data_IF_675658873897
#
_entry.id   IF_675658873897
#
_cell.length_a   1.000
_cell.length_b   1.000
_cell.length_c   1.000
_cell.angle_alpha   90.00
_cell.angle_beta   90.00
_cell.angle_gamma   90.00
#
_symmetry.space_group_name_H-M   'P 1'
#
loop_
_entity.id
_entity.type
_entity.pdbx_description
1 polymer ?
#
# COMPACT_ATOMS: atom_id res chain seq x y z
N UNK A 1 17.70 5.39 -33.45
CA UNK A 1 17.34 4.96 -32.12
C UNK A 1 16.62 6.13 -31.84
N UNK A 2 15.46 6.16 -31.21
CA UNK A 2 14.59 7.31 -30.39
C UNK A 2 15.38 7.95 -29.01
N UNK A 3 15.88 9.33 -28.94
CA UNK A 3 15.76 9.97 -27.71
C UNK A 3 14.81 9.34 -26.45
N UNK A 4 14.16 8.89 -26.55
CA UNK A 4 12.68 8.32 -25.89
C UNK A 4 13.15 6.96 -25.08
N UNK A 5 14.30 5.86 -25.99
CA UNK A 5 15.07 4.71 -25.45
C UNK A 5 15.68 5.14 -24.30
N UNK A 6 16.51 5.91 -24.44
CA UNK A 6 17.44 6.57 -23.96
C UNK A 6 17.17 6.94 -22.50
N UNK A 7 16.71 7.78 -22.57
CA UNK A 7 15.95 8.50 -21.38
C UNK A 7 15.14 7.81 -20.12
N UNK A 8 14.42 6.45 -20.88
CA UNK A 8 13.87 4.89 -20.66
C UNK A 8 14.95 4.49 -19.37
N UNK A 9 15.60 4.04 -20.11
CA UNK A 9 17.02 3.28 -19.63
C UNK A 9 17.59 4.03 -18.92
N UNK A 10 17.94 5.27 -18.32
CA UNK A 10 18.22 6.00 -17.54
C UNK A 10 17.50 5.83 -16.35
N UNK A 11 16.92 6.20 -16.34
CA UNK A 11 15.51 6.61 -15.18
C UNK A 11 15.64 4.70 -14.26
N UNK A 12 15.76 3.78 -15.35
CA UNK A 12 15.45 2.08 -15.10
C UNK A 12 16.68 1.99 -14.40
N UNK A 13 17.86 2.86 -14.69
CA UNK A 13 19.42 2.45 -14.38
C UNK A 13 19.32 2.82 -12.65
N UNK A 14 19.42 3.80 -12.23
CA UNK A 14 19.38 4.65 -10.79
C UNK A 14 18.06 4.23 -10.00
N UNK A 15 16.70 4.17 -10.32
CA UNK A 15 15.92 3.25 -9.80
C UNK A 15 16.23 2.04 -9.18
N UNK A 16 17.15 1.56 -9.74
CA UNK A 16 17.82 -0.31 -9.82
C UNK A 16 18.37 -0.56 -8.31
N UNK A 17 19.20 0.49 -8.43
CA UNK A 17 19.94 0.53 -6.81
C UNK A 17 19.45 1.06 -5.89
N UNK A 18 18.51 1.94 -5.81
CA UNK A 18 17.99 2.73 -4.04
C UNK A 18 16.56 1.38 -4.23
N UNK A 19 16.05 0.33 -5.00
CA UNK A 19 15.16 -0.11 -4.75
C UNK A 19 15.52 -1.78 -4.17
N UNK A 20 16.52 -1.78 -4.74
CA UNK A 20 18.05 -3.11 -4.11
C UNK A 20 18.15 -2.77 -2.81
N UNK A 21 18.48 -1.60 -2.23
CA UNK A 21 18.87 -1.59 -0.72
C UNK A 21 17.65 -1.16 0.15
N UNK A 22 16.03 -1.42 -0.49
CA UNK A 22 14.92 -1.17 0.39
C UNK A 22 14.39 -2.74 0.49
N UNK A 23 15.29 -3.60 -0.52
CA UNK A 23 14.61 -5.57 -0.92
C UNK A 23 15.98 -6.17 -0.28
N UNK A 24 17.21 -5.33 0.04
CA UNK A 24 18.43 -6.11 0.66
C UNK A 24 18.85 -5.53 2.21
N UNK A 25 17.91 -4.89 2.63
CA UNK A 25 18.04 -4.53 3.87
C UNK A 25 16.87 -5.99 5.21
N UNK A 26 18.21 -6.79 4.55
CA UNK A 26 17.73 -8.36 5.09
C UNK A 26 16.22 -9.01 5.81
N UNK A 27 15.67 -9.65 5.16
CA UNK A 27 14.96 -10.80 5.59
C UNK A 27 14.16 -11.02 6.94
N UNK A 28 14.26 -10.06 7.57
CA UNK A 28 14.01 -10.06 9.60
C UNK A 28 12.94 -9.21 9.37
N UNK A 29 12.33 -8.20 8.74
CA UNK A 29 10.81 -7.82 8.52
C UNK A 29 10.05 -8.54 7.74
N UNK A 30 9.50 -10.01 8.47
CA UNK A 30 8.62 -10.68 8.32
C UNK A 30 6.94 -9.75 8.52
N UNK A 31 6.39 -9.60 7.00
CA UNK A 31 5.13 -9.77 6.76
C UNK A 31 4.49 -8.78 7.05
N UNK A 32 3.98 -7.61 5.75
CA UNK A 32 3.17 -6.70 5.85
C UNK A 32 4.30 -5.21 5.49
N UNK A 33 4.10 -4.62 4.64
CA UNK A 33 2.97 -5.22 3.37
C UNK A 33 3.84 -5.41 1.57
N UNK A 34 4.42 -6.40 1.67
CA UNK A 34 4.46 -6.71 0.40
C UNK A 34 4.04 -6.67 -0.77
N UNK A 35 1.98 -7.24 -0.88
CA UNK A 35 1.91 -6.85 -1.78
C UNK A 35 1.53 -5.54 -2.01
N UNK A 36 0.72 -5.23 -0.97
CA UNK A 36 0.50 -3.69 -1.11
C UNK A 36 1.58 -2.76 -1.92
N UNK A 37 3.12 -3.09 -1.36
CA UNK A 37 4.27 -1.92 -2.70
C UNK A 37 4.07 -2.43 -3.78
N UNK A 38 3.87 -3.68 -3.83
CA UNK A 38 4.11 -4.39 -5.28
C UNK A 38 3.11 -3.61 -5.91
N UNK A 39 1.68 -3.71 -5.52
CA UNK A 39 0.66 -3.13 -5.80
C UNK A 39 0.54 -1.92 -6.50
N UNK A 40 1.49 -0.62 -5.63
CA UNK A 40 1.45 0.62 -5.48
C UNK A 40 2.83 0.82 -6.39
N UNK A 41 3.22 -0.01 -6.26
CA UNK A 41 4.42 0.28 -7.85
C UNK A 41 3.76 0.63 -8.81
N UNK A 42 3.05 -0.69 -9.23
CA UNK A 42 2.49 -1.25 -10.60
C UNK A 42 1.86 0.11 -10.88
N UNK A 43 0.47 -0.07 -10.16
CA UNK A 43 -0.43 1.08 -10.68
C UNK A 43 0.21 2.88 -10.86
N UNK A 44 1.53 3.29 -9.26
CA UNK A 44 1.97 4.42 -9.59
C UNK A 44 2.93 4.21 -10.89
N UNK A 45 3.83 3.34 -11.04
CA UNK A 45 4.71 3.36 -12.70
C UNK A 45 3.58 3.27 -13.71
N UNK A 46 2.63 3.05 -13.65
CA UNK A 46 1.51 2.85 -14.51
C UNK A 46 0.65 4.72 -14.60
N UNK A 47 0.39 4.95 -13.51
CA UNK A 47 -0.11 5.98 -13.48
C UNK A 47 0.54 7.17 -14.06
N UNK A 48 1.86 7.71 -13.82
CA UNK A 48 2.86 7.98 -14.27
C UNK A 48 3.40 7.93 -15.58
N UNK A 49 4.01 6.45 -16.41
CA UNK A 49 3.55 6.81 -17.61
C UNK A 49 2.16 7.09 -18.78
N UNK A 50 1.27 6.66 -18.04
CA UNK A 50 -0.11 7.52 -18.69
C UNK A 50 0.00 9.06 -18.81
N UNK A 51 0.69 9.28 -17.64
CA UNK A 51 0.45 11.11 -17.43
C UNK A 51 1.92 11.97 -18.37
N UNK A 52 2.69 10.85 -18.68
CA UNK A 52 4.09 11.21 -19.47
C UNK A 52 3.92 13.09 -19.93
N UNK A 53 2.63 13.30 -20.84
CA UNK A 53 2.34 14.32 -22.04
C UNK A 53 1.94 15.44 -21.03
N UNK A 54 1.00 15.15 -19.84
CA UNK A 54 0.29 16.72 -19.09
C UNK A 54 1.27 16.91 -18.00
N UNK A 55 2.27 16.44 -17.42
CA UNK A 55 3.12 16.84 -16.34
C UNK A 55 4.65 16.81 -16.79
N UNK A 56 5.12 17.39 -17.00
CA UNK A 56 6.34 17.29 -17.25
C UNK A 56 7.70 17.09 -16.02
N UNK A 57 6.94 17.47 -14.68
CA UNK A 57 7.88 16.67 -13.48
C UNK A 57 7.82 15.28 -13.29
N UNK A 58 6.78 14.66 -14.01
CA UNK A 58 6.24 13.01 -13.72
C UNK A 58 7.60 12.23 -13.48
N UNK A 59 8.59 12.26 -14.34
CA UNK A 59 9.89 11.75 -14.02
C UNK A 59 10.67 11.66 -13.05
N UNK A 60 10.14 12.60 -12.55
CA UNK A 60 11.02 13.15 -10.84
C UNK A 60 10.68 11.96 -9.77
N UNK A 61 11.82 11.11 -9.38
CA UNK A 61 11.43 9.83 -8.33
C UNK A 61 11.01 10.00 -7.46
N UNK A 62 10.65 11.40 -6.95
CA UNK A 62 9.71 11.65 -5.71
C UNK A 62 8.47 11.18 -5.76
N UNK A 63 7.82 11.41 -7.09
CA UNK A 63 6.48 11.10 -7.71
C UNK A 63 6.21 9.19 -7.28
N UNK A 64 7.31 8.27 -7.42
CA UNK A 64 7.08 7.05 -7.67
C UNK A 64 7.07 7.30 -6.15
N UNK A 65 8.31 7.38 -5.66
CA UNK A 65 8.33 7.13 -3.98
C UNK A 65 6.98 7.75 -3.41
N UNK A 66 6.17 9.05 -3.38
CA UNK A 66 4.96 9.22 -2.84
C UNK A 66 3.58 8.29 -3.36
N UNK A 67 3.88 7.60 -4.33
CA UNK A 67 2.96 6.42 -4.66
C UNK A 67 3.02 5.24 -3.75
N UNK A 68 3.95 4.78 -3.86
CA UNK A 68 4.42 3.45 -2.85
C UNK A 68 4.38 4.07 -1.91
N UNK A 69 4.84 4.73 -0.91
CA UNK A 69 4.30 5.36 -0.04
C UNK A 69 2.96 5.55 0.45
N UNK A 70 1.73 6.08 0.00
CA UNK A 70 0.38 6.35 -0.58
C UNK A 70 0.20 4.51 -0.52
N UNK A 71 -0.07 4.08 -1.17
CA UNK A 71 0.15 2.34 -0.97
C UNK A 71 -0.26 1.83 0.38
N UNK A 72 1.12 2.41 1.20
CA UNK A 72 0.89 1.61 2.69
C UNK A 72 0.75 2.54 3.65
N UNK A 73 0.46 3.56 3.40
CA UNK A 73 0.01 4.69 4.14
C UNK A 73 -1.12 4.34 5.13
N UNK A 74 -2.31 3.92 4.56
CA UNK A 74 -3.41 3.50 5.46
C UNK A 74 -3.04 2.17 6.78
N UNK A 75 -1.92 1.64 6.12
CA UNK A 75 -1.79 0.60 7.16
C UNK A 75 -0.61 1.08 8.48
N UNK A 76 -0.44 2.35 8.41
CA UNK A 76 0.52 3.15 9.87
C UNK A 76 -0.23 3.36 11.00
N UNK A 77 -1.69 2.99 10.92
CA UNK A 77 -2.60 3.06 12.19
C UNK A 77 -2.27 1.84 12.93
N UNK A 78 -1.60 0.30 11.90
CA UNK A 78 -1.61 -1.24 12.47
C UNK A 78 -0.56 -0.63 13.57
N UNK A 79 0.57 0.04 13.62
CA UNK A 79 1.89 0.55 14.28
C UNK A 79 0.87 1.42 15.96
N UNK A 80 -0.20 2.19 15.55
CA UNK A 80 -1.38 2.86 16.71
C UNK A 80 -1.71 1.57 17.19
N UNK A 81 -2.53 0.74 16.61
CA UNK A 81 -3.07 -0.56 17.05
C UNK A 81 -2.54 -1.15 17.85
N UNK A 82 -1.00 -1.57 17.90
CA UNK A 82 -0.17 -2.35 17.99
C UNK A 82 0.65 -1.24 19.54
N UNK A 83 0.81 -0.63 19.45
CA UNK A 83 1.26 0.49 20.66
C UNK A 83 -0.15 0.67 21.60
N UNK A 84 -1.38 0.72 21.40
CA UNK A 84 -2.78 0.65 22.40
C UNK A 84 -2.69 -0.88 22.83
N UNK A 85 -2.83 -1.75 22.06
CA UNK A 85 -2.90 -3.13 22.62
C UNK A 85 -1.33 -3.40 23.28
N UNK A 86 -0.72 -2.79 24.00
CA UNK A 86 0.55 -3.22 24.73
C UNK A 86 0.95 -4.16 23.85
N UNK A 87 0.73 -4.38 22.81
CA UNK A 87 0.80 -5.78 22.00
C UNK A 87 2.39 -6.42 21.28
N UNK A 88 3.59 -5.18 21.63
CA UNK A 88 4.54 -5.69 21.59
C UNK A 88 5.35 -6.56 22.60
N UNK A 89 4.64 -5.95 23.52
CA UNK A 89 5.20 -6.92 25.13
C UNK A 89 4.18 -7.76 25.78
N UNK A 90 2.77 -7.44 25.83
CA UNK A 90 1.94 -8.34 26.78
C UNK A 90 0.54 -8.56 26.02
N UNK A 91 -0.07 -9.95 26.92
CA UNK A 91 -0.84 -10.44 26.05
C UNK A 91 -2.09 -9.82 27.17
N UNK A 92 -2.97 -9.02 25.90
CA UNK A 92 -4.00 -8.81 26.53
C UNK A 92 -5.17 -10.05 25.40
N UNK A 93 -6.03 -10.71 26.19
CA UNK A 93 -7.06 -12.10 25.97
C UNK A 93 -8.00 -11.01 25.27
N UNK A 94 -8.70 -9.88 25.68
CA UNK A 94 -9.93 -9.70 25.96
C UNK A 94 -10.80 -8.87 24.64
N UNK A 95 -9.96 -8.29 23.57
CA UNK A 95 -10.39 -7.77 22.28
C UNK A 95 -9.02 -7.89 20.96
N UNK A 96 -9.31 -8.07 20.25
CA UNK A 96 -8.59 -8.07 19.16
C UNK A 96 -8.65 -6.67 18.53
N UNK A 97 -7.83 -5.75 18.35
CA UNK A 97 -7.76 -4.33 17.46
C UNK A 97 -7.82 -4.87 16.25
N UNK A 98 -9.22 -4.29 15.31
CA UNK A 98 -8.88 -4.71 13.76
C UNK A 98 -8.62 -3.25 13.83
N UNK A 99 -7.54 -2.88 13.23
CA UNK A 99 -7.00 -1.65 12.49
C UNK A 99 -8.04 -1.08 11.56
N UNK A 100 -8.13 -1.86 10.69
CA UNK A 100 -9.29 -2.07 9.71
C UNK A 100 -10.45 -0.79 9.94
N UNK A 101 -10.89 -1.17 11.49
CA UNK A 101 -11.70 0.27 12.00
C UNK A 101 -11.68 1.84 12.11
N UNK A 102 -10.41 2.07 11.82
CA UNK A 102 -9.62 3.33 12.06
C UNK A 102 -10.28 3.96 10.30
N UNK A 103 -9.99 5.59 10.89
CA UNK A 103 -10.24 6.43 10.07
C UNK A 103 -9.32 6.31 8.80
N UNK A 104 -8.05 5.64 8.95
CA UNK A 104 -7.29 5.68 8.14
C UNK A 104 -7.71 4.23 7.32
N UNK A 105 -8.53 3.57 7.28
CA UNK A 105 -9.11 2.53 6.08
C UNK A 105 -10.65 3.32 5.57
N UNK A 106 -10.80 4.51 5.52
CA UNK A 106 -12.09 5.10 5.11
C UNK A 106 -11.76 5.63 3.68
N UNK A 107 -11.72 5.15 2.57
CA UNK A 107 -11.88 5.72 1.25
C UNK A 107 -12.47 6.53 0.50
N UNK A 108 -13.12 7.07 1.37
CA UNK A 108 -13.80 8.50 1.33
C UNK A 108 -13.31 9.28 1.83
N UNK A 109 -12.74 9.26 2.87
CA UNK A 109 -11.54 10.49 3.49
C UNK A 109 -10.59 10.58 2.23
N UNK A 110 -10.17 9.79 2.38
CA UNK A 110 -8.41 9.68 0.85
C UNK A 110 -8.81 10.20 0.12
N UNK A 111 -10.28 10.07 -0.42
CA UNK A 111 -10.55 10.57 -2.13
C UNK A 111 -11.23 12.44 -1.68
N UNK A 112 -11.65 12.49 -0.55
CA UNK A 112 -11.49 13.71 -0.08
C UNK A 112 -10.15 14.42 0.09
N UNK A 113 -9.46 14.39 0.95
CA UNK A 113 -8.29 14.52 1.10
C UNK A 113 -7.38 14.67 -0.55
N UNK A 114 -7.55 13.86 -0.88
CA UNK A 114 -6.78 13.93 -2.50
C UNK A 114 -7.55 15.02 -3.47
N UNK A 115 -8.94 14.78 -3.72
CA UNK A 115 -9.41 15.95 -4.20
C UNK A 115 -9.03 17.52 -3.88
N UNK A 116 -9.20 17.72 -2.58
CA UNK A 116 -9.02 18.67 -1.72
C UNK A 116 -7.39 19.17 -2.47
N UNK A 117 -6.49 18.65 -2.44
CA UNK A 117 -4.88 18.51 -2.42
C UNK A 117 -5.03 19.02 -4.09
N UNK A 118 -6.07 18.28 -4.76
CA UNK A 118 -5.65 18.08 -6.28
C UNK A 118 -6.39 19.90 -6.68
N UNK A 119 -7.07 20.48 -6.16
CA UNK A 119 -7.89 21.55 -6.06
C UNK A 119 -7.17 23.06 -5.74
N UNK A 120 -6.41 22.48 -4.34
CA UNK A 120 -5.29 23.33 -4.51
C UNK A 120 -4.33 23.84 -5.43
N UNK A 121 -3.81 22.40 -5.99
CA UNK A 121 -2.68 22.62 -6.45
C UNK A 121 -3.48 23.40 -8.17
N UNK A 122 -4.16 23.18 -8.31
CA UNK A 122 -5.17 23.53 -9.86
C UNK A 122 -4.93 25.16 -9.60
N UNK A 123 -5.75 25.72 -8.14
CA UNK A 123 -5.80 27.07 -7.71
C UNK A 123 -4.12 28.02 -7.67
N UNK A 124 -2.82 27.19 -6.96
CA UNK A 124 -2.09 27.60 -6.75
C UNK A 124 -0.94 27.07 -8.39
N UNK A 125 -1.56 27.05 -9.67
CA UNK A 125 -1.15 26.66 -10.71
C UNK A 125 0.07 25.83 -10.95
N UNK A 126 0.24 24.87 -9.74
CA UNK A 126 1.46 24.09 -8.88
C UNK A 126 0.79 22.45 -9.74
N UNK A 127 1.38 22.03 -10.92
CA UNK A 127 1.56 20.33 -11.58
C UNK A 127 1.97 19.33 -11.00
N UNK A 128 3.09 20.07 -9.62
CA UNK A 128 3.71 19.07 -8.72
C UNK A 128 2.72 18.85 -8.04
N UNK A 129 1.62 19.96 -7.50
CA UNK A 129 0.65 19.47 -6.25
C UNK A 129 -0.23 18.68 -6.87
N UNK A 130 -0.43 18.80 -7.89
CA UNK A 130 -1.76 17.93 -8.66
C UNK A 130 -1.47 16.53 -8.99
N UNK A 131 0.52 16.29 -8.88
CA UNK A 131 0.59 14.67 -9.12
C UNK A 131 0.59 14.16 -8.37
N UNK A 132 1.37 15.02 -6.97
CA UNK A 132 1.19 14.51 -5.42
C UNK A 132 -0.15 14.13 -4.68
N UNK A 133 -1.25 14.72 -5.12
CA UNK A 133 -2.41 14.42 -5.15
C UNK A 133 -3.01 13.10 -6.06
N UNK A 134 -2.64 12.95 -7.18
CA UNK A 134 -3.20 12.39 -7.91
C UNK A 134 -2.51 10.98 -7.69
N UNK A 135 -1.19 10.44 -7.08
CA UNK A 135 -0.55 9.69 -6.75
C UNK A 135 -0.90 9.31 -5.26
N UNK A 136 -1.49 10.07 -3.99
CA UNK A 136 -2.13 9.67 -3.18
C UNK A 136 -3.84 9.40 -2.96
N UNK A 137 -4.51 9.62 -4.08
CA UNK A 137 -5.57 8.99 -4.53
C UNK A 137 -5.07 7.80 -5.18
N UNK A 138 -4.26 7.12 -5.99
CA UNK A 138 -4.09 6.29 -6.82
C UNK A 138 -3.05 4.98 -5.40
N UNK A 139 -2.45 5.51 -5.10
CA UNK A 139 -1.80 4.80 -3.93
C UNK A 139 -2.75 4.30 -2.50
N UNK A 140 -3.57 5.07 -2.06
CA UNK A 140 -4.58 5.01 -1.45
C UNK A 140 -5.44 3.70 -1.84
N UNK A 141 -5.95 4.27 -2.72
CA UNK A 141 -7.10 3.56 -3.41
C UNK A 141 -6.61 2.25 -3.89
N UNK A 142 -5.55 1.84 -4.33
CA UNK A 142 -4.89 0.56 -4.57
C UNK A 142 -4.81 -0.22 -3.10
N UNK A 143 -4.40 0.23 -2.29
CA UNK A 143 -4.50 0.07 -1.34
C UNK A 143 -6.15 -0.56 -0.83
N UNK A 144 -6.91 -0.01 -0.76
CA UNK A 144 -8.33 -0.26 -0.64
C UNK A 144 -8.58 -1.39 -1.62
N UNK A 145 -8.61 -1.08 -2.47
CA UNK A 145 -8.87 -2.23 -3.42
C UNK A 145 -8.39 -3.44 -3.26
N UNK A 146 -7.10 -3.51 -2.99
CA UNK A 146 -6.53 -4.76 -2.18
C UNK A 146 -7.35 -5.75 -1.21
N UNK A 147 -7.62 -4.65 -0.06
CA UNK A 147 -7.79 -4.75 1.05
C UNK A 147 -9.37 -5.44 0.24
N UNK A 148 -9.96 -4.78 -0.24
CA UNK A 148 -10.99 -5.37 -0.78
C UNK A 148 -11.57 -7.00 -0.90
N UNK A 149 -10.28 -7.62 -1.24
CA UNK A 149 -10.43 -9.00 -2.04
C UNK A 149 -10.61 -9.51 -0.57
N UNK A 150 -9.87 -9.46 0.65
CA UNK A 150 -9.02 -10.40 1.52
C UNK A 150 -9.41 -9.90 2.85
N UNK A 151 -9.81 -8.78 3.34
CA UNK A 151 -9.76 -8.14 4.57
C UNK A 151 -11.15 -7.36 4.87
N UNK A 152 -11.00 -6.45 3.73
CA UNK A 152 -12.42 -5.45 4.00
C UNK A 152 -11.93 -4.43 4.36
N UNK A 153 -13.04 -3.13 3.44
CA UNK A 153 -12.68 -1.70 3.75
C UNK A 153 -13.69 -1.35 4.11
N UNK A 154 -14.01 -0.45 4.49
CA UNK A 154 -15.38 0.52 4.88
C UNK A 154 -15.48 1.67 3.48
N UNK A 155 -15.71 1.31 2.92
CA UNK A 155 -16.23 1.89 1.20
C UNK A 155 -17.12 3.07 1.71
N UNK A 156 -18.12 3.14 2.25
CA UNK A 156 -20.10 3.98 2.83
C UNK A 156 -19.34 4.33 4.10
N UNK A 157 -17.84 4.21 5.03
CA UNK A 157 -17.97 5.12 5.82
C UNK A 157 -17.93 6.61 5.47
N UNK A 158 -18.68 7.88 5.72
CA UNK A 158 -19.03 7.54 7.22
C UNK A 158 -20.39 7.50 7.59
N UNK A 159 -21.22 6.75 6.21
CA UNK A 159 -22.58 6.58 6.37
C UNK A 159 -23.03 5.00 6.57
N UNK A 160 -21.74 3.92 6.36
CA UNK A 160 -22.25 3.03 7.35
C UNK A 160 -20.48 2.70 7.90
N UNK A 161 -20.49 1.55 8.55
CA UNK A 161 -19.14 1.19 9.21
C UNK A 161 -19.00 -0.01 8.96
N UNK A 162 -19.53 -0.69 8.19
CA UNK A 162 -19.76 -2.29 8.01
C UNK A 162 -18.64 -2.45 6.92
N UNK A 163 -17.42 -3.31 6.83
CA UNK A 163 -16.37 -3.92 6.40
C UNK A 163 -17.29 -4.51 5.15
N UNK A 164 -17.20 -4.20 3.88
CA UNK A 164 -16.88 -4.91 2.51
C UNK A 164 -16.08 -5.07 2.04
N UNK A 165 -16.21 -7.02 1.99
CA UNK A 165 -14.93 -7.89 1.83
C UNK A 165 -15.67 -8.90 0.34
N UNK A 166 -14.59 -8.90 -1.07
CA UNK A 166 -14.96 -10.60 -1.46
C UNK A 166 -15.01 -11.95 -0.80
N UNK A 167 -14.28 -11.93 -0.09
CA UNK A 167 -13.83 -12.60 0.94
C UNK A 167 -15.02 -12.61 2.28
N UNK A 168 -15.50 -13.48 3.15
CA UNK A 168 -16.02 -12.98 4.30
C UNK A 168 -15.04 -12.15 5.54
N UNK A 169 -14.97 -11.20 5.38
CA UNK A 169 -14.49 -10.46 6.24
C UNK A 169 -14.53 -10.85 7.83
N UNK A 170 -12.81 -10.79 8.59
CA UNK A 170 -12.93 -10.84 10.03
C UNK A 170 -12.76 -12.31 10.43
N UNK A 171 -12.75 -13.68 9.63
CA UNK A 171 -12.64 -15.15 10.16
C UNK A 171 -10.85 -15.48 9.99
N UNK A 172 -9.93 -14.68 9.72
CA UNK A 172 -8.63 -15.24 9.39
C UNK A 172 -7.77 -14.80 10.51
N UNK A 173 -8.31 -14.07 12.03
CA UNK A 173 -6.97 -13.65 12.50
C UNK A 173 -7.63 -13.78 14.23
N UNK A 174 -8.67 -14.57 14.06
CA UNK A 174 -8.67 -14.94 15.58
C UNK A 174 -8.78 -15.80 16.35
N UNK A 175 -8.29 -17.01 15.21
CA UNK A 175 -7.42 -17.92 15.34
C UNK A 175 -5.94 -17.69 16.08
N UNK A 176 -5.71 -16.95 16.38
CA UNK A 176 -3.64 -17.22 16.38
C UNK A 176 -3.73 -16.78 18.04
N UNK A 177 -3.80 -18.17 18.87
CA UNK A 177 -3.22 -17.91 20.41
C UNK A 177 -1.71 -17.73 20.35
N UNK A 178 -1.36 -16.33 20.32
CA UNK A 178 0.38 -16.25 20.86
C UNK A 178 0.41 -15.31 22.07
N UNK A 179 2.24 -16.12 22.33
CA UNK A 179 2.54 -15.24 23.60
C UNK A 179 3.42 -14.17 23.10
N UNK A 180 3.53 -14.12 21.95
CA UNK A 180 4.68 -12.57 21.59
C UNK A 180 4.34 -12.67 20.38
N UNK A 181 5.08 -11.19 20.00
CA UNK A 181 5.39 -10.70 18.51
C UNK A 181 5.65 -11.66 17.66
N UNK A 182 6.70 -12.38 17.87
CA UNK A 182 7.38 -13.68 16.64
C UNK A 182 6.74 -14.52 16.70
N UNK A 183 6.00 -15.07 17.52
CA UNK A 183 5.40 -16.40 17.86
C UNK A 183 3.59 -15.76 16.99
N UNK A 184 3.15 -14.52 17.24
CA UNK A 184 1.96 -14.21 16.46
C UNK A 184 2.15 -14.33 15.13
N UNK A 185 3.69 -13.56 14.21
CA UNK A 185 3.99 -13.76 13.33
C UNK A 185 4.04 -14.94 12.56
N UNK A 186 4.52 -15.63 13.22
CA UNK A 186 4.51 -17.67 12.70
C UNK A 186 3.70 -17.99 12.17
N UNK A 187 2.45 -17.99 13.63
CA UNK A 187 1.21 -18.42 13.29
C UNK A 187 0.66 -17.92 12.31
N UNK A 188 0.25 -16.52 12.15
CA UNK A 188 -0.20 -15.90 11.10
C UNK A 188 0.11 -16.15 9.71
N UNK A 189 1.99 -16.56 9.16
CA UNK A 189 2.56 -17.03 8.12
C UNK A 189 1.63 -17.86 7.87
N UNK A 190 1.92 -19.18 9.06
CA UNK A 190 1.36 -20.79 8.82
C UNK A 190 -0.04 -20.87 8.23
N UNK A 191 -1.13 -20.17 9.29
CA UNK A 191 -2.64 -19.87 8.43
C UNK A 191 -2.63 -19.03 6.74
N UNK A 192 -1.71 -18.12 6.87
CA UNK A 192 -1.52 -17.46 5.62
C UNK A 192 -1.33 -18.00 4.66
N UNK A 193 -0.02 -18.65 4.60
CA UNK A 193 0.69 -19.53 3.18
C UNK A 193 0.04 -20.23 2.66
N UNK A 194 -1.51 -20.80 3.27
CA UNK A 194 -2.68 -21.84 3.05
C UNK A 194 -3.57 -20.83 2.47
N UNK A 195 -3.54 -19.53 2.52
CA UNK A 195 -4.86 -18.86 1.50
C UNK A 195 -4.55 -18.90 0.56
N UNK A 196 -5.78 -18.60 -0.48
CA UNK A 196 -5.52 -17.98 -1.46
C UNK A 196 -4.98 -16.55 -2.30
N UNK A 197 -5.31 -16.14 -0.65
CA UNK A 197 -5.02 -14.13 -0.96
C UNK A 197 -3.20 -14.19 -1.26
N UNK A 198 -2.77 -14.97 -0.26
CA UNK A 198 -1.08 -15.43 -0.23
C UNK A 198 -0.54 -15.70 -1.36
N UNK A 199 -0.83 -16.62 -2.73
CA UNK A 199 -0.47 -16.64 -3.64
C UNK A 199 -0.97 -15.60 -5.07
N UNK A 200 -2.42 -14.46 -4.64
CA UNK A 200 -2.96 -13.80 -5.60
C UNK A 200 -1.60 -12.47 -5.10
N UNK A 201 -0.97 -12.33 -3.93
CA UNK A 201 0.24 -11.33 -3.46
C UNK A 201 0.99 -11.74 -3.96
N UNK A 202 1.61 -13.00 -4.34
CA UNK A 202 2.98 -13.19 -4.39
C UNK A 202 3.39 -13.20 -5.99
N UNK A 203 1.94 -13.72 -6.81
CA UNK A 203 1.92 -12.85 -7.97
C UNK A 203 1.79 -11.28 -8.79
N UNK A 204 1.56 -10.60 -7.46
CA UNK A 204 1.67 -9.21 -8.12
C UNK A 204 3.40 -8.86 -7.45
N UNK A 205 3.87 -9.46 -6.54
CA UNK A 205 5.06 -9.28 -6.26
C UNK A 205 5.91 -9.64 -7.61
N UNK A 206 5.84 -10.74 -8.20
CA UNK A 206 6.14 -11.23 -9.35
C UNK A 206 6.09 -10.36 -10.49
N UNK A 207 5.29 -10.10 -10.73
CA UNK A 207 4.67 -8.98 -11.50
C UNK A 207 5.35 -7.68 -11.27
N UNK A 208 5.21 -6.94 -10.54
CA UNK A 208 6.30 -5.55 -9.68
C UNK A 208 7.33 -6.09 -10.28
N UNK A 209 8.25 -7.32 -10.05
CA UNK A 209 9.66 -7.37 -9.87
C UNK A 209 9.88 -7.54 -11.17
N UNK A 210 9.04 -8.27 -12.00
CA UNK A 210 9.00 -8.21 -13.60
C UNK A 210 9.54 -6.73 -14.10
N UNK A 211 8.21 -6.40 -14.10
CA UNK A 211 8.07 -4.94 -14.56
C UNK A 211 9.11 -3.94 -14.26
N UNK A 212 9.93 -4.07 -12.99
CA UNK A 212 11.03 -3.48 -12.88
C UNK A 212 12.40 -3.75 -13.56
N UNK A 213 12.63 -5.36 -13.81
CA UNK A 213 13.52 -5.69 -14.07
C UNK A 213 13.14 -5.54 -15.52
N UNK A 214 12.63 -5.72 -16.32
CA UNK A 214 12.50 -5.15 -18.01
C UNK A 214 12.22 -3.32 -18.52
#
# INVERSE_FOLDING_TARGET
>A
MSLRYVYFKKIILRSKIQLFYILSFKFYFFMLPTGHFAAGYLTSTFTLSSLINLYPAVNDPKFLALGLFASVAPDLDEFYAFYVAKGFWFKKKDKAIIHRNYLSHAPLLHLFVGLASFVVGLVANSSDLQLYAILYIVGTWTHFFFDSFFYGVKWLWPFSNNLYAFRKPGEDMAKIEASGFFSYWIGFLKLYVRDLVFYLEALVIVVAVSAYLY
#
